data_IF_380340742894
#
_entry.id   IF_380340742894
#
_cell.length_a   1.000
_cell.length_b   1.000
_cell.length_c   1.000
_cell.angle_alpha   90.00
_cell.angle_beta   90.00
_cell.angle_gamma   90.00
#
_symmetry.space_group_name_H-M   'P 1'
#
loop_
_entity.id
_entity.type
_entity.pdbx_description
1 polymer ?
#
# COMPACT_ATOMS: atom_id res chain seq x y z
N UNK A 1 18.80 6.90 -12.36
CA UNK A 1 17.31 7.57 -12.15
C UNK A 1 17.08 6.59 -10.52
N UNK A 2 16.55 7.29 -9.75
CA UNK A 2 16.65 6.68 -8.50
C UNK A 2 15.08 6.05 -8.25
N UNK A 3 15.79 4.81 -7.34
CA UNK A 3 14.01 3.66 -6.85
C UNK A 3 13.30 4.90 -5.97
N UNK A 4 11.97 4.60 -6.60
CA UNK A 4 11.11 5.18 -5.84
C UNK A 4 10.99 4.44 -4.15
N UNK A 5 11.49 5.34 -3.29
CA UNK A 5 11.05 5.38 -2.08
C UNK A 5 9.76 4.82 -1.61
N UNK A 6 9.55 3.82 -1.12
CA UNK A 6 7.99 3.69 -0.39
C UNK A 6 7.88 4.33 0.82
N UNK A 7 6.84 4.38 1.76
CA UNK A 7 6.83 4.49 3.05
C UNK A 7 5.86 3.33 3.58
N UNK A 8 6.34 2.78 4.64
CA UNK A 8 5.04 2.35 5.24
C UNK A 8 3.62 2.80 5.36
N UNK A 9 2.73 2.22 5.25
CA UNK A 9 1.55 3.03 5.46
C UNK A 9 0.85 2.32 7.05
N UNK A 10 0.91 3.62 7.70
CA UNK A 10 0.17 3.37 9.21
C UNK A 10 -0.89 2.40 9.40
N UNK A 11 -1.39 1.62 9.60
CA UNK A 11 -2.30 0.54 9.61
C UNK A 11 -2.81 1.21 11.28
N UNK A 12 -4.29 1.59 10.89
CA UNK A 12 -5.17 1.66 12.06
C UNK A 12 -4.83 3.24 12.52
N UNK A 13 -4.86 4.01 11.79
CA UNK A 13 -4.42 5.49 11.46
C UNK A 13 -6.41 5.77 11.12
N UNK A 14 -6.96 6.10 12.53
CA UNK A 14 -8.37 6.84 12.32
C UNK A 14 -9.33 5.88 11.61
N UNK A 15 -9.23 4.74 11.56
CA UNK A 15 -10.34 3.54 11.23
C UNK A 15 -10.27 3.38 9.66
N UNK A 16 -9.64 4.38 8.63
CA UNK A 16 -9.78 4.77 7.14
C UNK A 16 -9.04 3.57 6.47
N UNK A 17 -7.83 3.34 6.79
CA UNK A 17 -6.97 2.39 6.40
C UNK A 17 -6.78 1.31 6.82
N UNK A 18 -6.96 0.20 6.38
CA UNK A 18 -7.34 -1.03 6.95
C UNK A 18 -6.60 -2.43 6.03
N UNK A 19 -5.76 -3.18 6.20
CA UNK A 19 -5.48 -4.28 5.67
C UNK A 19 -6.11 -5.45 6.36
N UNK A 20 -7.11 -6.15 5.07
CA UNK A 20 -7.60 -6.87 5.25
C UNK A 20 -7.00 -8.45 5.09
N UNK A 21 -7.63 -9.60 6.26
CA UNK A 21 -6.67 -11.15 6.30
C UNK A 21 -6.57 -11.72 4.69
N UNK A 22 -7.09 -11.27 3.89
CA UNK A 22 -6.49 -11.64 2.56
C UNK A 22 -5.37 -11.07 1.83
N UNK A 23 -4.78 -9.82 2.14
CA UNK A 23 -3.79 -9.24 2.19
C UNK A 23 -3.90 -7.28 1.03
N UNK A 24 -5.34 -7.43 0.78
CA UNK A 24 -6.03 -6.46 -0.09
C UNK A 24 -6.28 -4.94 1.54
N UNK A 25 -5.64 -3.96 0.24
CA UNK A 25 -6.04 -2.78 0.97
C UNK A 25 -6.63 -2.42 0.94
N UNK A 26 -7.98 -2.19 2.09
CA UNK A 26 -9.12 -1.32 2.33
C UNK A 26 -8.77 0.48 2.43
N UNK A 27 -9.07 1.02 1.64
CA UNK A 27 -9.34 2.74 2.02
C UNK A 27 -10.76 3.41 1.84
N UNK A 28 -11.23 3.46 3.06
CA UNK A 28 -12.75 4.14 3.14
C UNK A 28 -12.10 5.04 2.58
N UNK A 29 -13.29 6.25 2.35
CA UNK A 29 -13.59 7.52 2.27
C UNK A 29 -12.20 8.02 1.22
N UNK A 30 -12.12 7.82 0.46
CA UNK A 30 -10.98 7.76 -0.75
C UNK A 30 -11.01 9.63 -0.83
N UNK A 31 -10.03 10.14 -0.49
CA UNK A 31 -9.52 11.54 -0.78
C UNK A 31 -8.59 11.73 -1.80
N UNK A 32 -8.77 12.62 -2.47
CA UNK A 32 -7.06 13.31 -3.67
C UNK A 32 -5.99 12.84 -3.30
N UNK A 33 -5.68 13.41 -1.72
CA UNK A 33 -4.36 12.73 -1.55
C UNK A 33 -4.13 11.54 -1.15
N UNK A 34 -4.60 10.22 -1.25
CA UNK A 34 -4.57 9.08 -1.72
C UNK A 34 -3.93 8.94 -2.72
N UNK A 35 -3.79 9.51 -4.03
CA UNK A 35 -3.82 9.23 -5.46
C UNK A 35 -2.35 9.24 -5.55
N UNK A 36 -1.81 8.17 -5.76
CA UNK A 36 -0.54 7.80 -5.65
C UNK A 36 0.10 6.12 -6.34
N UNK A 37 1.20 6.15 -5.88
CA UNK A 37 1.94 4.82 -6.31
C UNK A 37 1.89 3.96 -5.08
N UNK A 38 1.18 2.90 -4.63
CA UNK A 38 0.63 1.97 -4.03
C UNK A 38 1.79 0.59 -4.44
N UNK A 39 2.48 0.09 -2.89
CA UNK A 39 3.66 -1.12 -3.33
C UNK A 39 2.65 -2.23 -2.31
N UNK A 40 2.75 -3.29 -2.77
CA UNK A 40 1.99 -4.76 -2.33
C UNK A 40 3.98 -5.38 -2.29
N UNK A 41 4.48 -5.69 -0.70
CA UNK A 41 5.34 -6.30 -0.84
C UNK A 41 5.22 -7.38 0.36
N UNK A 42 5.01 -8.40 0.06
CA UNK A 42 4.94 -10.11 0.72
C UNK A 42 6.50 -10.35 1.03
N UNK A 43 6.55 -10.66 2.61
CA UNK A 43 8.30 -11.19 2.94
C UNK A 43 8.24 -12.36 3.81
N UNK A 44 9.02 -12.82 3.49
CA UNK A 44 9.10 -14.38 4.80
C UNK A 44 10.81 -14.53 5.04
N UNK A 45 10.97 -15.53 5.77
CA UNK A 45 12.42 -15.92 6.48
C UNK A 45 13.06 -16.70 4.83
N UNK A 46 12.72 -16.75 4.59
CA UNK A 46 13.52 -17.98 3.19
C UNK A 46 12.85 -17.23 1.43
N UNK A 47 14.35 -16.84 0.67
CA UNK A 47 14.18 -16.84 -0.57
C UNK A 47 14.14 -14.97 -1.02
N UNK A 48 13.80 -14.01 -1.88
CA UNK A 48 13.71 -12.95 -1.99
C UNK A 48 12.20 -12.45 -1.76
N UNK A 49 12.25 -11.14 -1.11
CA UNK A 49 10.93 -10.88 -1.21
C UNK A 49 10.38 -10.14 -2.90
N UNK A 50 8.84 -10.75 -2.61
CA UNK A 50 7.77 -10.39 -4.05
C UNK A 50 7.32 -9.25 -3.70
N UNK A 51 7.34 -8.32 -4.86
CA UNK A 51 6.27 -7.37 -4.86
C UNK A 51 5.89 -6.75 -6.19
N UNK A 52 4.90 -6.08 -5.81
CA UNK A 52 3.55 -5.37 -7.29
C UNK A 52 3.07 -4.03 -7.13
N UNK A 53 3.26 -3.24 -7.77
CA UNK A 53 3.43 -1.80 -8.02
C UNK A 53 2.11 -1.43 -8.48
N UNK A 54 1.53 -0.24 -7.77
CA UNK A 54 0.05 0.08 -9.09
C UNK A 54 -0.21 1.51 -8.56
N UNK A 55 -0.87 2.15 -9.29
CA UNK A 55 -1.29 3.60 -8.83
C UNK A 55 -2.62 3.74 -8.95
N UNK A 56 -3.21 4.18 -8.15
CA UNK A 56 -3.98 4.32 -7.33
C UNK A 56 -4.73 5.91 -8.25
N UNK A 57 -5.71 6.24 -8.94
CA UNK A 57 -6.52 7.00 -9.55
C UNK A 57 -7.70 7.61 -8.47
N UNK A 58 -7.73 8.76 -8.12
CA UNK A 58 -8.84 9.13 -7.63
C UNK A 58 -9.63 10.49 -8.41
N UNK A 59 -10.72 10.20 -8.89
CA UNK A 59 -11.60 11.30 -9.30
C UNK A 59 -13.18 12.01 -8.62
#
# INVERSE_FOLDING_TARGET
AGVPQFQPIALNSGFRVQLLGNGSLLIKHVLEEDAGYYLCKVSNDVGADVSKSMYLNVK
#
